data_IF_277396767781
#
_entry.id   IF_277396767781
#
_cell.length_a   1.000
_cell.length_b   1.000
_cell.length_c   1.000
_cell.angle_alpha   90.00
_cell.angle_beta   90.00
_cell.angle_gamma   90.00
#
_symmetry.space_group_name_H-M   'P 1'
#
loop_
_entity.id
_entity.type
_entity.pdbx_description
1 polymer ?
#
# COMPACT_ATOMS: atom_id res chain seq x y z
N UNK A 1 1.02 -40.71 4.74
CA UNK A 1 1.23 -39.70 4.05
C UNK A 1 0.68 -39.16 3.07
N UNK A 2 -0.25 -38.43 2.62
CA UNK A 2 -0.94 -37.40 2.18
C UNK A 2 -0.85 -36.96 1.04
N UNK A 3 -1.06 -37.38 0.05
CA UNK A 3 -0.84 -37.37 -1.40
C UNK A 3 -1.60 -35.53 -1.38
N UNK A 4 -0.30 -34.51 -2.05
CA UNK A 4 -0.74 -33.19 -2.14
C UNK A 4 -1.92 -33.43 -3.86
N UNK A 5 -2.60 -33.09 -4.12
CA UNK A 5 -3.43 -33.47 -5.39
C UNK A 5 -2.28 -32.10 -6.15
N UNK A 6 -1.74 -32.19 -7.25
CA UNK A 6 -1.60 -31.34 -8.04
C UNK A 6 -2.84 -29.73 -8.38
N UNK A 7 -2.52 -29.03 -7.94
CA UNK A 7 -3.38 -27.95 -7.97
C UNK A 7 -3.83 -28.15 -9.72
N UNK A 8 -5.13 -27.27 -9.76
CA UNK A 8 -5.49 -26.88 -11.05
C UNK A 8 -5.15 -26.05 -12.21
N UNK A 9 -4.95 -26.66 -13.24
CA UNK A 9 -3.97 -26.28 -14.59
C UNK A 9 -4.47 -24.76 -14.53
N UNK A 10 -5.25 -23.84 -14.37
CA UNK A 10 -5.85 -22.60 -14.42
C UNK A 10 -5.15 -21.86 -13.16
N UNK A 11 -4.97 -21.95 -11.86
CA UNK A 11 -4.46 -21.92 -11.13
C UNK A 11 -2.85 -21.70 -11.27
N UNK A 12 -2.37 -23.08 -11.28
CA UNK A 12 -0.89 -22.97 -12.35
C UNK A 12 -0.24 -21.96 -13.17
N UNK A 13 -1.57 -21.38 -14.20
CA UNK A 13 -1.30 -20.41 -15.49
C UNK A 13 -1.67 -19.27 -14.54
N UNK A 14 -2.51 -19.17 -13.83
CA UNK A 14 -2.96 -17.80 -13.08
C UNK A 14 -1.50 -17.20 -12.18
N UNK A 15 -0.98 -18.17 -11.20
CA UNK A 15 0.10 -17.98 -10.51
C UNK A 15 1.57 -18.05 -11.44
N UNK A 16 2.01 -18.11 -12.20
CA UNK A 16 2.83 -17.95 -13.41
C UNK A 16 2.60 -17.04 -13.89
N UNK A 17 1.47 -16.28 -14.27
CA UNK A 17 1.37 -15.21 -14.97
C UNK A 17 1.13 -13.96 -13.33
N UNK A 18 1.09 -14.19 -12.49
CA UNK A 18 0.80 -12.89 -11.35
C UNK A 18 2.71 -13.15 -10.97
N UNK A 19 3.25 -13.95 -11.55
CA UNK A 19 4.85 -13.79 -11.05
C UNK A 19 5.41 -12.82 -11.94
N UNK A 20 5.18 -13.19 -13.36
CA UNK A 20 5.74 -11.86 -14.49
C UNK A 20 5.03 -11.22 -14.30
N UNK A 21 3.70 -10.69 -13.36
CA UNK A 21 3.75 -8.95 -13.25
C UNK A 21 4.10 -8.51 -12.06
N UNK A 22 4.41 -9.51 -11.03
CA UNK A 22 4.92 -9.11 -9.60
C UNK A 22 6.60 -9.06 -9.87
N UNK A 23 7.19 -10.02 -10.93
CA UNK A 23 8.72 -9.72 -11.00
C UNK A 23 9.09 -8.31 -12.16
N UNK A 24 8.06 -7.90 -12.72
CA UNK A 24 7.74 -6.84 -13.68
C UNK A 24 8.14 -6.90 -14.89
N UNK A 25 7.81 -8.28 -15.65
CA UNK A 25 8.56 -8.73 -16.41
C UNK A 25 7.32 -8.38 -17.69
N UNK A 26 6.12 -8.34 -16.85
CA UNK A 26 4.55 -7.42 -17.65
C UNK A 26 4.16 -6.09 -16.28
N UNK A 27 4.60 -4.82 -17.07
CA UNK A 27 4.30 -4.03 -15.96
C UNK A 27 2.88 -3.42 -16.67
N UNK A 28 2.18 -2.72 -15.19
CA UNK A 28 1.28 -2.02 -14.85
C UNK A 28 0.62 -1.30 -16.60
N UNK A 29 -0.12 -1.28 -16.93
CA UNK A 29 -0.87 -0.83 -18.25
C UNK A 29 -0.66 -1.55 -19.63
N UNK A 30 0.31 -2.32 -19.35
CA UNK A 30 1.19 -3.20 -20.63
C UNK A 30 0.17 -4.85 -20.96
N UNK A 31 -0.17 -4.44 -22.38
CA UNK A 31 -0.72 -5.54 -22.85
C UNK A 31 -0.45 -6.83 -22.84
N UNK A 32 -1.09 -8.09 -22.21
CA UNK A 32 -0.54 -9.29 -22.36
C UNK A 32 -1.01 -9.74 -23.36
N UNK A 33 -0.43 -10.96 -23.66
CA UNK A 33 -0.57 -11.97 -24.90
C UNK A 33 -2.15 -12.12 -24.84
N UNK A 34 -2.67 -12.45 -26.22
CA UNK A 34 -4.33 -13.22 -26.32
C UNK A 34 -4.39 -14.32 -25.78
N UNK A 35 -5.32 -14.57 -25.17
CA UNK A 35 -6.10 -16.03 -25.22
C UNK A 35 -5.38 -16.94 -25.65
N UNK A 36 -5.80 -17.06 -27.69
CA UNK A 36 -4.34 -17.96 -28.35
C UNK A 36 -3.16 -18.04 -28.16
N UNK A 37 -2.19 -16.85 -27.64
CA UNK A 37 -1.01 -16.98 -28.08
C UNK A 37 -0.60 -17.92 -26.23
N UNK A 38 -1.83 -17.50 -25.50
CA UNK A 38 -1.09 -18.28 -23.88
C UNK A 38 -1.30 -19.62 -24.16
N UNK A 39 -2.81 -20.02 -24.71
CA UNK A 39 -2.83 -21.66 -25.26
C UNK A 39 -1.62 -22.03 -26.12
N UNK A 40 -0.82 -21.66 -27.12
CA UNK A 40 0.31 -21.94 -27.58
C UNK A 40 1.41 -22.01 -26.74
N UNK A 41 1.81 -21.20 -25.72
CA UNK A 41 2.60 -20.98 -25.01
C UNK A 41 2.93 -21.98 -23.46
N UNK A 42 1.70 -22.11 -23.36
CA UNK A 42 1.98 -23.27 -22.16
C UNK A 42 0.70 -24.33 -22.83
N UNK A 43 0.58 -24.39 -23.59
CA UNK A 43 0.24 -25.71 -24.05
C UNK A 43 -1.21 -25.98 -23.19
N UNK A 44 -1.76 -25.02 -22.74
CA UNK A 44 -3.32 -25.55 -22.25
C UNK A 44 -4.62 -24.88 -23.39
N UNK A 45 -5.75 -25.94 -22.85
CA UNK A 45 -6.75 -25.58 -23.25
C UNK A 45 -7.41 -24.12 -23.77
N UNK A 46 -8.20 -24.01 -24.44
CA UNK A 46 -8.74 -22.60 -24.74
C UNK A 46 -10.07 -21.76 -23.02
N UNK A 47 -10.50 -22.92 -23.03
CA UNK A 47 -11.01 -23.59 -21.53
C UNK A 47 -10.19 -22.99 -19.96
N UNK A 48 -9.55 -23.34 -20.30
CA UNK A 48 -8.34 -23.27 -18.86
C UNK A 48 -7.58 -21.88 -18.81
N UNK A 49 -7.39 -21.52 -20.02
CA UNK A 49 -6.99 -19.93 -20.10
C UNK A 49 -7.51 -19.16 -19.83
N UNK A 50 -9.22 -19.29 -20.35
CA UNK A 50 -9.97 -18.46 -20.18
C UNK A 50 -10.52 -18.30 -18.70
N UNK A 51 -10.51 -19.13 -18.17
CA UNK A 51 -10.63 -19.56 -16.70
C UNK A 51 -9.60 -18.87 -15.50
N UNK A 52 -8.40 -18.94 -16.12
CA UNK A 52 -7.22 -18.30 -15.59
C UNK A 52 -7.46 -16.87 -15.55
N UNK A 53 -7.46 -16.09 -17.01
CA UNK A 53 -7.48 -14.87 -17.10
C UNK A 53 -9.25 -14.28 -16.01
N UNK A 54 -10.23 -14.84 -16.42
CA UNK A 54 -11.47 -14.77 -15.53
C UNK A 54 -10.84 -14.25 -13.84
N UNK A 55 -10.45 -15.59 -13.63
CA UNK A 55 -9.88 -15.64 -12.19
C UNK A 55 -8.85 -13.84 -12.15
N UNK A 56 -7.84 -13.80 -12.62
CA UNK A 56 -6.76 -12.61 -12.56
C UNK A 56 -7.77 -11.58 -13.23
N UNK A 57 -8.83 -11.70 -13.94
CA UNK A 57 -9.57 -10.35 -14.01
C UNK A 57 -10.28 -9.59 -12.35
N UNK A 58 -11.03 -10.95 -11.87
CA UNK A 58 -12.05 -10.86 -10.85
C UNK A 58 -11.10 -10.30 -9.61
N UNK A 59 -9.57 -11.10 -9.40
CA UNK A 59 -8.67 -10.62 -8.65
C UNK A 59 -7.55 -9.00 -8.74
N UNK A 60 -8.58 -8.68 -9.91
CA UNK A 60 -7.92 -7.20 -10.28
C UNK A 60 -6.45 -7.11 -10.68
N UNK A 61 -6.20 -8.22 -10.96
CA UNK A 61 -4.55 -8.03 -11.92
C UNK A 61 -4.75 -8.14 -13.21
N UNK A 62 -5.83 -7.95 -13.90
CA UNK A 62 -6.04 -7.72 -15.55
C UNK A 62 -7.38 -6.88 -15.96
N UNK A 63 -7.39 -6.35 -16.91
CA UNK A 63 -8.65 -5.35 -17.09
C UNK A 63 -8.59 -5.87 -17.96
N UNK A 64 -9.79 -6.58 -19.19
CA UNK A 64 -10.01 -6.77 -20.70
C UNK A 64 -11.10 -5.57 -20.90
N UNK A 65 -10.53 -4.63 -22.03
CA UNK A 65 -10.63 -3.47 -22.72
C UNK A 65 -11.16 -4.42 -24.01
N UNK A 66 -12.60 -4.14 -24.15
CA UNK A 66 -13.23 -4.89 -25.38
C UNK A 66 -12.73 -3.93 -26.61
N UNK A 67 -12.56 -4.86 -27.89
CA UNK A 67 -11.75 -4.60 -29.01
C UNK A 67 -10.18 -4.16 -28.93
N UNK A 68 -9.91 -3.96 -28.00
CA UNK A 68 -8.32 -3.71 -27.52
C UNK A 68 -7.41 -4.40 -27.41
N UNK A 69 -7.96 -5.35 -26.31
CA UNK A 69 -7.33 -6.76 -25.92
C UNK A 69 -7.37 -6.99 -24.30
N UNK A 70 -6.13 -7.20 -23.56
CA UNK A 70 -6.50 -7.77 -21.79
C UNK A 70 -4.98 -6.45 -21.76
N UNK A 71 -4.96 -6.26 -20.63
CA UNK A 71 -3.80 -5.26 -19.92
C UNK A 71 -3.55 -5.19 -18.76
N UNK A 72 -2.51 -5.48 -17.87
CA UNK A 72 -2.13 -5.52 -16.50
C UNK A 72 -2.76 -4.30 -16.13
N UNK A 73 -3.52 -4.94 -14.95
CA UNK A 73 -4.35 -3.91 -14.03
C UNK A 73 -3.35 -2.34 -13.59
N UNK A 74 -3.07 -1.75 -12.98
CA UNK A 74 -2.88 -0.51 -12.31
C UNK A 74 -3.77 -0.94 -11.07
N UNK A 75 -3.30 -1.46 -10.03
CA UNK A 75 -3.46 -1.82 -8.92
C UNK A 75 -4.96 -0.77 -8.49
N UNK A 76 -6.17 -0.96 -9.03
CA UNK A 76 -7.47 -0.28 -8.15
C UNK A 76 -7.95 -0.40 -7.00
N UNK A 77 -7.33 0.06 -6.11
CA UNK A 77 -7.52 0.34 -4.51
C UNK A 77 -8.96 0.72 -4.97
N UNK A 78 -9.94 0.19 -4.89
CA UNK A 78 -11.37 -0.35 -4.59
C UNK A 78 -11.41 -0.63 -3.23
N UNK A 79 -10.84 0.08 -2.41
CA UNK A 79 -11.15 0.58 -0.84
C UNK A 79 -12.23 1.71 -0.71
N UNK A 80 -12.95 1.29 0.38
CA UNK A 80 -13.62 2.75 0.89
C UNK A 80 -11.95 3.60 1.86
N UNK A 81 -11.78 4.24 1.37
CA UNK A 81 -10.72 5.22 1.92
C UNK A 81 -10.68 5.77 2.82
N UNK A 82 -11.98 5.33 3.76
CA UNK A 82 -12.19 5.36 5.49
C UNK A 82 -11.03 4.59 6.04
N UNK A 83 -10.31 4.10 5.75
CA UNK A 83 -9.38 3.12 6.62
C UNK A 83 -8.19 2.71 5.71
N UNK A 84 -7.17 3.96 5.69
CA UNK A 84 -5.42 3.32 5.58
C UNK A 84 -4.80 2.25 6.34
N UNK A 85 -5.64 2.14 7.56
CA UNK A 85 -5.18 0.78 8.54
C UNK A 85 -5.61 -0.44 7.94
N UNK A 86 -7.01 -0.38 7.44
CA UNK A 86 -7.37 -1.50 6.49
C UNK A 86 -6.93 -2.10 5.33
N UNK A 87 -6.34 -0.66 4.83
CA UNK A 87 -5.25 -0.69 3.81
C UNK A 87 -4.67 -1.74 3.93
N UNK A 88 -3.70 -1.59 4.82
CA UNK A 88 -2.45 -3.09 4.79
C UNK A 88 -2.95 -4.58 5.29
N UNK A 89 -4.49 -4.20 6.09
CA UNK A 89 -5.04 -5.37 6.55
C UNK A 89 -5.48 -6.50 5.19
N UNK A 90 -6.19 -5.61 4.42
CA UNK A 90 -6.59 -5.98 2.87
C UNK A 90 -5.67 -6.52 2.46
N UNK A 91 -4.83 -5.69 1.79
CA UNK A 91 -3.68 -6.37 1.03
C UNK A 91 -2.95 -7.06 2.03
N UNK A 92 -2.79 -7.51 3.17
CA UNK A 92 -2.67 -9.02 3.60
C UNK A 92 -3.10 -10.00 3.49
N UNK A 93 -4.91 -9.85 3.56
CA UNK A 93 -6.03 -10.76 3.02
C UNK A 93 -6.07 -11.31 1.52
N UNK A 94 -4.90 -10.11 0.98
CA UNK A 94 -4.80 -10.79 -0.43
C UNK A 94 -3.71 -11.39 -0.89
N UNK A 95 -3.02 -11.87 -0.01
CA UNK A 95 -1.47 -12.32 -0.07
C UNK A 95 -0.67 -11.50 -0.69
N UNK A 96 -0.39 -10.01 -0.49
CA UNK A 96 0.34 -9.30 -0.88
C UNK A 96 1.25 -9.23 0.16
N UNK A 97 3.13 -8.85 -0.07
CA UNK A 97 3.76 -9.01 1.21
C UNK A 97 4.12 -6.93 0.73
N UNK A 98 3.70 -6.50 2.46
CA UNK A 98 3.75 -5.17 2.65
C UNK A 98 5.17 -5.41 3.51
N UNK A 99 6.13 -3.92 3.20
CA UNK A 99 7.27 -3.87 3.95
C UNK A 99 7.12 -2.36 3.52
N UNK A 100 7.85 -1.64 5.07
CA UNK A 100 8.01 -0.31 4.62
C UNK A 100 9.65 -0.17 4.65
N UNK A 101 10.35 1.02 4.16
CA UNK A 101 11.37 1.51 4.29
C UNK A 101 11.99 2.68 5.42
N UNK A 102 12.14 2.90 5.62
CA UNK A 102 11.99 4.15 6.69
C UNK A 102 13.19 4.76 6.14
N UNK A 103 13.43 6.02 5.59
CA UNK A 103 14.06 6.93 4.79
C UNK A 103 14.90 7.67 5.98
N UNK A 104 14.19 8.45 6.93
CA UNK A 104 14.30 9.63 7.41
C UNK A 104 13.89 9.40 9.08
N UNK A 105 13.72 9.49 10.03
CA UNK A 105 13.40 9.35 11.21
C UNK A 105 14.13 10.66 12.04
N UNK A 106 13.62 11.71 12.43
CA UNK A 106 14.05 12.80 13.03
C UNK A 106 13.34 13.62 14.16
N UNK A 107 13.67 13.83 15.39
CA UNK A 107 13.27 14.98 16.23
C UNK A 107 12.88 16.16 15.94
N UNK A 108 11.77 16.77 16.18
CA UNK A 108 12.16 18.53 15.27
C UNK A 108 11.09 18.95 16.78
N UNK A 109 11.07 20.13 16.30
CA UNK A 109 9.96 21.49 17.01
C UNK A 109 9.16 21.56 16.24
N UNK A 110 7.81 21.27 16.50
CA UNK A 110 6.57 21.92 15.56
C UNK A 110 6.57 23.22 14.91
N UNK A 111 6.40 23.20 14.08
CA UNK A 111 6.12 24.58 13.34
C UNK A 111 4.71 25.19 13.38
N UNK A 112 4.47 25.85 13.38
CA UNK A 112 2.69 26.85 13.48
C UNK A 112 1.85 26.24 12.77
N UNK A 113 2.19 25.43 11.60
CA UNK A 113 1.21 24.43 10.88
C UNK A 113 0.75 22.86 11.20
N UNK A 114 2.05 22.14 11.48
CA UNK A 114 2.32 21.55 12.29
C UNK A 114 2.04 21.22 13.44
N UNK A 115 1.99 22.13 14.24
CA UNK A 115 1.40 22.56 15.51
C UNK A 115 0.04 22.91 15.91
N UNK A 116 -0.72 23.71 14.55
CA UNK A 116 -2.31 23.68 14.39
C UNK A 116 -2.88 22.67 13.86
N UNK A 117 -2.35 21.61 13.33
CA UNK A 117 -2.97 20.44 12.41
C UNK A 117 -3.01 19.22 13.71
N UNK A 118 -1.99 19.57 14.42
CA UNK A 118 -2.02 18.48 15.54
C UNK A 118 -2.22 18.91 17.04
N UNK A 119 -3.02 19.63 16.98
CA UNK A 119 -3.83 20.48 18.19
C UNK A 119 -2.54 20.12 19.31
N UNK A 120 -1.37 21.13 19.26
CA UNK A 120 -0.58 21.25 20.24
C UNK A 120 0.09 22.24 19.99
N UNK A 121 0.48 23.28 21.10
CA UNK A 121 1.42 23.99 21.21
C UNK A 121 2.60 24.17 19.87
N UNK A 122 2.91 25.56 19.43
CA UNK A 122 4.28 26.18 18.74
C UNK A 122 5.50 25.18 19.38
N UNK A 123 6.23 24.81 18.44
CA UNK A 123 7.65 24.20 19.68
C UNK A 123 7.82 22.63 20.05
N UNK A 124 6.02 22.39 19.83
CA UNK A 124 5.91 20.81 20.89
C UNK A 124 7.32 19.61 19.72
N UNK A 125 7.59 19.12 20.75
CA UNK A 125 8.43 18.22 20.08
C UNK A 125 7.63 16.90 19.19
N UNK A 126 7.91 16.57 18.00
CA UNK A 126 7.46 16.15 17.46
C UNK A 126 8.11 15.11 16.94
N UNK A 127 7.96 13.49 16.56
CA UNK A 127 9.13 12.77 15.73
C UNK A 127 8.63 13.18 13.81
N UNK A 128 8.97 13.38 13.06
CA UNK A 128 8.94 13.42 11.29
C UNK A 128 9.54 11.75 11.24
N UNK A 129 8.73 10.80 10.56
CA UNK A 129 8.81 10.13 10.05
C UNK A 129 8.68 10.09 8.50
N UNK A 130 9.52 10.33 7.28
CA UNK A 130 9.73 9.48 6.25
C UNK A 130 9.69 8.36 5.94
N UNK A 131 8.76 7.62 5.02
CA UNK A 131 8.95 6.31 4.73
C UNK A 131 8.46 5.85 3.23
N UNK A 132 8.74 5.27 2.30
CA UNK A 132 8.47 4.35 1.36
C UNK A 132 7.41 2.98 2.09
N UNK A 133 6.32 3.67 1.04
CA UNK A 133 5.74 1.72 1.43
C UNK A 133 5.64 0.72 0.47
N UNK A 134 6.11 0.13 0.23
CA UNK A 134 6.09 -1.24 -0.95
C UNK A 134 4.83 -2.35 -0.95
N UNK A 135 4.38 -2.79 -1.98
CA UNK A 135 3.94 -3.68 -1.89
C UNK A 135 4.57 -4.94 -3.27
N UNK A 136 5.03 -5.75 -2.79
CA UNK A 136 5.75 -7.11 -3.38
C UNK A 136 7.05 -6.16 -3.91
N UNK A 137 7.55 -5.45 -2.97
CA UNK A 137 8.93 -4.89 -3.89
C UNK A 137 8.76 -3.60 -4.69
N UNK A 138 7.59 -3.54 -4.50
CA UNK A 138 7.01 -2.21 -5.87
C UNK A 138 6.55 -0.87 -4.47
N UNK A 139 7.60 0.34 -5.13
CA UNK A 139 7.07 1.45 -3.76
C UNK A 139 5.71 1.75 -4.48
N UNK A 140 4.87 2.02 -3.50
CA UNK A 140 3.75 2.30 -3.48
C UNK A 140 2.56 3.91 -3.26
N UNK A 141 3.47 4.02 -1.81
CA UNK A 141 3.47 5.12 -0.95
C UNK A 141 4.88 5.78 0.01
N UNK A 142 4.79 6.76 -0.79
CA UNK A 142 5.92 7.96 0.11
C UNK A 142 5.19 8.66 0.82
N UNK A 143 5.31 8.05 2.63
CA UNK A 143 4.75 9.04 3.62
C UNK A 143 5.69 10.17 4.44
N UNK A 144 5.21 10.58 4.80
CA UNK A 144 5.61 11.70 6.17
C UNK A 144 4.97 11.59 7.02
N UNK A 145 5.23 11.49 8.22
CA UNK A 145 4.31 11.57 9.38
C UNK A 145 4.89 12.19 10.72
N UNK A 146 4.16 12.98 11.14
CA UNK A 146 4.42 13.45 12.22
C UNK A 146 3.53 13.40 13.82
N UNK A 147 4.31 12.66 14.52
CA UNK A 147 3.94 12.52 15.83
C UNK A 147 4.56 12.99 16.96
N UNK A 148 3.65 13.67 18.04
CA UNK A 148 4.06 13.97 19.36
C UNK A 148 4.72 13.32 20.47
N UNK A 149 6.52 13.62 20.48
CA UNK A 149 6.94 12.33 21.38
C UNK A 149 6.25 12.21 22.54
N UNK A 150 5.81 13.17 23.39
CA UNK A 150 5.25 12.89 24.57
C UNK A 150 4.02 11.57 24.21
N UNK A 151 3.00 11.51 23.08
CA UNK A 151 2.55 10.16 23.28
C UNK A 151 3.16 9.20 22.76
N UNK A 152 4.29 8.68 22.55
CA UNK A 152 5.12 8.19 22.14
C UNK A 152 6.20 7.96 22.35
N UNK A 153 7.12 8.33 23.67
CA UNK A 153 8.20 8.93 23.64
C UNK A 153 9.36 7.72 23.26
N UNK A 154 8.93 6.38 23.16
CA UNK A 154 9.98 5.18 22.76
C UNK A 154 9.82 4.46 21.79
N UNK A 155 8.84 5.47 20.41
CA UNK A 155 9.31 5.37 19.31
C UNK A 155 10.26 5.45 18.55
N UNK A 156 11.02 4.42 18.09
CA UNK A 156 12.34 4.45 17.08
C UNK A 156 11.96 3.96 16.00
N UNK A 157 12.97 3.93 14.99
CA UNK A 157 12.79 3.69 13.51
C UNK A 157 13.18 2.12 12.93
N UNK A 158 13.96 1.54 14.11
CA UNK A 158 13.88 -0.29 14.08
C UNK A 158 12.68 -0.48 14.43
N UNK A 159 12.00 0.48 14.74
CA UNK A 159 10.36 -0.95 15.36
C UNK A 159 9.40 -0.30 13.93
N UNK A 160 9.45 0.40 13.77
CA UNK A 160 8.94 1.17 12.38
C UNK A 160 9.14 0.23 11.36
N UNK A 161 10.27 -0.45 10.96
CA UNK A 161 11.04 -0.90 9.91
C UNK A 161 10.33 -2.24 9.80
N UNK A 162 10.34 -2.79 11.19
CA UNK A 162 10.31 -4.54 11.56
C UNK A 162 8.91 -4.70 11.57
N UNK A 163 7.50 -3.64 12.48
CA UNK A 163 6.43 -4.07 12.43
C UNK A 163 5.52 -2.98 12.28
N UNK A 164 6.22 -2.23 11.19
CA UNK A 164 5.14 -1.06 10.17
C UNK A 164 4.69 0.12 11.82
N UNK A 165 4.54 1.66 11.28
CA UNK A 165 4.72 2.21 11.92
C UNK A 165 3.50 2.12 12.97
N UNK A 166 2.19 1.63 13.07
CA UNK A 166 0.84 1.67 13.92
C UNK A 166 1.08 0.67 14.79
N UNK A 167 1.99 -0.30 14.53
CA UNK A 167 1.98 -1.38 15.24
C UNK A 167 2.36 -0.43 16.29
N UNK A 168 3.51 0.36 16.03
CA UNK A 168 4.87 0.98 16.53
C UNK A 168 4.30 2.10 17.27
N UNK A 169 3.46 2.38 16.86
CA UNK A 169 2.52 3.74 18.18
C UNK A 169 1.95 2.69 18.84
N UNK A 170 1.18 1.59 18.73
CA UNK A 170 0.14 1.13 19.67
C UNK A 170 1.44 0.80 20.90
N UNK A 171 2.74 -0.40 20.72
CA UNK A 171 3.87 -0.65 21.18
C UNK A 171 4.81 0.55 22.08
N UNK A 172 4.67 1.69 21.47
CA UNK A 172 5.44 2.77 22.37
C UNK A 172 4.81 3.67 23.10
N UNK A 173 3.26 4.03 22.71
CA UNK A 173 2.57 4.89 23.22
C UNK A 173 1.03 4.37 23.83
N UNK A 174 1.16 2.84 23.41
CA UNK A 174 -0.24 2.37 23.97
C UNK A 174 -1.31 3.33 23.45
N UNK A 175 -0.95 3.61 21.54
CA UNK A 175 -1.91 4.55 20.98
C UNK A 175 -2.50 3.84 19.79
N UNK A 176 -3.87 3.40 19.74
CA UNK A 176 -4.84 2.90 18.72
C UNK A 176 -5.68 4.19 18.16
N UNK A 177 -5.59 4.72 16.79
CA UNK A 177 -6.25 5.82 16.37
C UNK A 177 -7.66 5.00 16.33
N UNK A 178 -8.17 5.90 16.40
CA UNK A 178 -9.77 5.50 16.29
C UNK A 178 -10.60 6.36 15.62
N UNK A 179 -10.61 7.19 14.56
CA UNK A 179 -10.72 7.93 13.55
C UNK A 179 -9.84 8.99 13.13
N UNK A 180 -10.14 9.04 11.64
CA UNK A 180 -9.21 10.22 10.53
C UNK A 180 -10.16 10.93 9.95
N UNK A 181 -9.87 12.35 10.10
CA UNK A 181 -9.54 13.22 8.81
C UNK A 181 -9.31 12.72 7.58
N UNK A 182 -9.93 13.24 6.29
CA UNK A 182 -9.11 12.58 5.56
C UNK A 182 -8.88 13.77 4.43
N UNK A 183 -8.12 14.31 3.64
CA UNK A 183 -8.00 15.10 2.79
C UNK A 183 -7.48 15.15 1.19
N UNK A 184 -7.78 15.24 0.13
CA UNK A 184 -7.53 14.93 -0.82
C UNK A 184 -6.94 15.73 -2.02
N UNK A 185 -5.92 15.61 -2.68
CA UNK A 185 -5.48 16.85 -3.96
C UNK A 185 -4.62 16.25 -4.56
N UNK A 186 -4.86 16.40 -6.37
CA UNK A 186 -4.50 15.24 -7.52
C UNK A 186 -3.23 16.64 -6.97
N UNK A 187 -1.64 15.86 -7.66
CA UNK A 187 -0.32 16.60 -7.38
C UNK A 187 0.12 16.37 -8.52
N UNK A 188 1.65 17.23 -8.97
CA UNK A 188 2.48 16.75 -9.56
C UNK A 188 3.72 16.58 -8.44
N UNK A 189 3.99 15.56 -8.24
CA UNK A 189 5.53 15.25 -7.64
C UNK A 189 6.27 15.76 -7.77
N UNK A 190 7.07 16.36 -6.16
CA UNK A 190 8.52 16.80 -6.39
C UNK A 190 9.24 15.58 -7.07
N UNK A 191 10.63 15.98 -7.54
CA UNK A 191 11.37 15.45 -8.08
C UNK A 191 12.23 14.08 -6.92
N UNK A 192 12.08 14.47 -6.04
CA UNK A 192 12.74 13.48 -5.10
C UNK A 192 11.65 12.64 -4.23
N UNK A 193 10.63 13.01 -4.48
CA UNK A 193 9.10 11.71 -3.91
C UNK A 193 8.83 11.04 -5.38
N UNK A 194 8.80 11.54 -6.31
CA UNK A 194 9.33 11.06 -7.40
C UNK A 194 10.04 9.83 -7.96
N UNK A 195 11.47 10.11 -7.71
CA UNK A 195 12.25 8.60 -7.44
C UNK A 195 11.97 8.25 -6.39
N UNK A 196 12.33 7.82 -5.49
CA UNK A 196 11.59 7.09 -4.05
C UNK A 196 10.29 6.31 -4.87
N UNK A 197 9.57 6.67 -5.52
CA UNK A 197 8.06 6.41 -5.70
C UNK A 197 8.78 5.65 -7.57
N UNK A 198 9.73 5.41 -7.70
CA UNK A 198 10.03 5.19 -9.08
C UNK A 198 9.19 5.79 -10.58
N UNK A 199 8.80 6.44 -10.29
CA UNK A 199 7.57 7.32 -11.00
C UNK A 199 8.33 7.88 -12.49
N UNK A 200 7.87 7.91 -13.44
CA UNK A 200 7.84 9.09 -14.37
C UNK A 200 7.69 10.27 -14.53
N UNK A 201 8.48 11.12 -15.00
CA UNK A 201 8.28 12.99 -14.80
C UNK A 201 6.50 12.81 -15.46
N UNK A 202 6.06 13.45 -14.83
CA UNK A 202 4.77 13.95 -14.79
C UNK A 202 3.62 12.78 -14.37
N UNK A 203 4.14 11.93 -13.70
CA UNK A 203 2.90 10.51 -13.31
C UNK A 203 1.72 11.36 -12.49
N UNK A 204 0.82 11.09 -12.62
CA UNK A 204 0.11 11.62 -12.06
C UNK A 204 -0.26 11.01 -10.64
N UNK A 205 -0.34 11.82 -9.70
CA UNK A 205 -0.44 11.13 -7.83
C UNK A 205 -1.29 12.06 -7.18
N UNK A 206 -1.57 11.28 -6.74
CA UNK A 206 -2.95 11.85 -5.31
C UNK A 206 -1.86 12.00 -3.97
N UNK A 207 -2.19 13.23 -3.20
CA UNK A 207 -1.64 13.70 -1.95
C UNK A 207 -2.83 12.86 -1.34
N UNK A 208 -2.89 12.92 -0.12
CA UNK A 208 -3.61 12.27 1.09
C UNK A 208 -3.20 13.02 2.45
N UNK A 209 -3.67 13.76 2.73
CA UNK A 209 -3.73 14.46 4.30
C UNK A 209 -4.65 13.49 5.44
N UNK A 210 -3.84 12.46 6.36
CA UNK A 210 -4.39 12.24 7.07
C UNK A 210 -4.49 12.78 8.79
N UNK A 211 -5.45 13.03 9.47
CA UNK A 211 -5.25 13.92 11.05
C UNK A 211 -6.14 12.50 11.42
N UNK A 212 -5.17 12.06 12.29
CA UNK A 212 -5.85 10.58 13.19
C UNK A 212 -5.96 11.48 14.66
N UNK A 213 -6.63 10.74 15.33
CA UNK A 213 -7.33 11.28 16.49
C UNK A 213 -7.37 9.85 17.18
N UNK A 214 -7.05 10.14 18.44
CA UNK A 214 -6.89 9.12 19.34
C UNK A 214 -7.53 9.23 20.80
N UNK A 215 -8.46 8.62 21.44
CA UNK A 215 -9.38 8.92 22.51
C UNK A 215 -7.96 9.83 23.65
N UNK A 216 -8.87 10.88 24.35
CA UNK A 216 -8.08 11.19 25.22
C UNK A 216 -8.27 10.65 26.69
N UNK A 217 -6.76 9.94 27.18
CA UNK A 217 -7.26 9.09 28.52
C UNK A 217 -8.49 10.18 29.76
N UNK A 218 -9.52 10.90 29.44
CA UNK A 218 -10.32 12.06 29.90
C UNK A 218 -11.64 11.11 29.61
N UNK A 219 -11.48 10.64 28.38
CA UNK A 219 -12.55 9.92 27.40
C UNK A 219 -13.20 8.40 27.95
N UNK A 220 -12.13 7.89 28.52
CA UNK A 220 -11.74 6.11 28.92
C UNK A 220 -12.27 6.12 30.67
N UNK A 221 -12.40 7.66 31.18
CA UNK A 221 -12.55 7.42 32.78
C UNK A 221 -14.11 7.77 33.15
N UNK A 222 -15.37 7.55 31.70
CA UNK A 222 -16.36 7.39 32.70
C UNK A 222 -17.04 6.09 31.88
N UNK A 223 -16.46 5.09 32.99
CA UNK A 223 -17.40 3.54 32.70
C UNK A 223 -17.80 2.88 34.07
#
# INVERSE_FOLDING_TARGET
>A
MSAIKPSPLYMQLKEKIVEKIHTGQWVAGSKIPTEHQLCQEYQLSRITVRQALESLANDGYIVRQQGRGTFVSSPKIDTKLSTFYSFSQELQKHGFKQHDIVLSFRKLEADESIAAHLGVLSFCPVYAVERVRLIDDIPYVYETSYIPVHLCPRLCPEDIQAIGLYNSLEKSGNIAPTSAEESFEAVVLPNDVRLHLKLNKNSPALKICLLYTSPSPRDLSTS
#
